data_IF_411617318877
#
_entry.id   IF_411617318877
#
_cell.length_a   1.000
_cell.length_b   1.000
_cell.length_c   1.000
_cell.angle_alpha   90.00
_cell.angle_beta   90.00
_cell.angle_gamma   90.00
#
_symmetry.space_group_name_H-M   'P 1'
#
loop_
_entity.id
_entity.type
_entity.pdbx_description
1 polymer ?
#
# COMPACT_ATOMS: atom_id res chain seq x y z
N UNK A 1 -7.02 -6.76 14.28
CA UNK A 1 -7.11 -5.43 13.99
C UNK A 1 -7.38 -5.81 11.72
N UNK A 2 -8.19 -5.18 11.27
CA UNK A 2 -8.24 -5.67 9.90
C UNK A 2 -8.10 -4.46 9.00
N UNK A 3 -7.72 -5.13 8.00
CA UNK A 3 -7.36 -3.81 7.00
C UNK A 3 -8.59 -3.63 6.15
N UNK A 4 -9.42 -2.61 5.43
CA UNK A 4 -10.19 -2.33 5.32
C UNK A 4 -9.90 -2.19 3.74
N UNK A 5 -10.27 -2.87 2.85
CA UNK A 5 -9.93 -2.75 1.20
C UNK A 5 -11.25 -2.91 0.76
N UNK A 6 -11.41 -2.34 -0.77
CA UNK A 6 -12.31 -2.29 -1.95
C UNK A 6 -11.77 -2.71 -3.21
N UNK A 7 -12.10 -2.99 -4.22
CA UNK A 7 -12.08 -3.00 -5.77
C UNK A 7 -12.36 -2.19 -6.24
N UNK A 8 -11.84 -1.79 -7.43
CA UNK A 8 -12.29 -0.84 -8.65
C UNK A 8 -12.93 -1.02 -9.75
N UNK A 9 -13.43 -0.57 -10.85
CA UNK A 9 -13.58 -1.05 -11.73
C UNK A 9 -12.84 -1.85 -13.05
N UNK A 10 -11.83 -1.57 -12.49
CA UNK A 10 -10.79 -2.35 -13.20
C UNK A 10 -9.78 -3.43 -12.26
N UNK A 11 -10.44 -3.89 -11.48
CA UNK A 11 -10.11 -5.15 -10.84
C UNK A 11 -8.77 -4.89 -9.54
N UNK A 12 -8.45 -3.72 -9.73
CA UNK A 12 -7.13 -2.69 -8.67
C UNK A 12 -7.26 -2.24 -7.74
N UNK A 13 -6.99 -3.12 -6.65
CA UNK A 13 -7.44 -3.15 -4.80
C UNK A 13 -6.79 -1.78 -4.63
N UNK A 14 -7.55 -1.19 -3.30
CA UNK A 14 -7.28 -0.04 -2.83
C UNK A 14 -7.31 -0.38 -1.14
N UNK A 15 -6.76 0.73 -0.59
CA UNK A 15 -6.47 -0.03 0.58
C UNK A 15 -6.59 1.32 1.84
N UNK A 16 -7.08 0.91 2.98
CA UNK A 16 -7.74 2.23 4.10
C UNK A 16 -6.44 2.95 4.51
N UNK A 17 -6.19 4.09 4.15
CA UNK A 17 -4.47 4.59 4.81
C UNK A 17 -4.30 4.41 6.02
N UNK A 18 -6.25 4.84 6.59
CA UNK A 18 -5.94 4.55 8.33
C UNK A 18 -5.58 3.57 8.70
N UNK A 19 -6.31 2.85 8.35
CA UNK A 19 -5.49 0.96 9.17
C UNK A 19 -4.35 0.67 8.52
N UNK A 20 -3.84 1.36 7.19
CA UNK A 20 -2.67 0.99 7.37
C UNK A 20 -1.57 1.71 8.19
N UNK A 21 -1.33 3.30 8.03
CA UNK A 21 -0.91 3.26 9.18
C UNK A 21 -1.13 3.09 11.10
N UNK A 22 -2.12 2.79 10.90
CA UNK A 22 -2.43 2.24 12.79
C UNK A 22 -1.65 0.63 12.57
N UNK A 23 -1.63 -0.21 11.85
CA UNK A 23 -0.86 -1.77 11.68
C UNK A 23 -0.12 -1.18 11.63
N UNK A 24 0.88 -0.40 10.93
CA UNK A 24 2.09 -0.45 10.49
C UNK A 24 2.90 0.48 11.63
N UNK A 25 2.08 1.29 12.23
CA UNK A 25 2.64 2.13 13.29
C UNK A 25 3.11 3.42 12.74
N UNK A 26 2.50 3.88 11.65
CA UNK A 26 3.25 4.96 10.45
C UNK A 26 2.86 6.27 11.13
N UNK A 27 2.99 6.77 11.22
CA UNK A 27 2.56 8.22 11.81
C UNK A 27 1.00 9.15 11.76
N UNK A 28 1.04 9.67 12.08
CA UNK A 28 -0.49 10.14 11.54
C UNK A 28 -1.02 10.29 9.96
N UNK A 29 -2.11 9.45 9.97
CA UNK A 29 -2.40 9.49 8.33
C UNK A 29 -2.19 10.81 7.38
N UNK A 30 -2.49 11.79 8.49
CA UNK A 30 -3.37 13.16 7.84
C UNK A 30 -1.69 13.87 7.12
N UNK A 31 -0.60 12.92 7.48
CA UNK A 31 0.93 13.50 7.60
C UNK A 31 1.32 13.08 6.63
N UNK A 32 0.83 11.55 6.38
CA UNK A 32 1.20 10.38 5.46
C UNK A 32 0.72 10.92 4.04
N UNK A 33 -0.13 11.28 4.48
CA UNK A 33 -1.00 11.59 3.02
C UNK A 33 -0.48 12.51 2.13
N UNK A 34 0.16 13.78 2.45
CA UNK A 34 0.82 15.06 2.20
C UNK A 34 2.04 14.56 1.53
N UNK A 35 2.80 13.16 1.67
CA UNK A 35 4.04 12.74 1.37
C UNK A 35 3.48 11.69 -0.12
N UNK A 36 2.22 11.09 0.06
CA UNK A 36 1.98 10.79 -1.24
C UNK A 36 1.43 11.09 -2.45
N UNK A 37 1.64 10.15 -3.72
CA UNK A 37 0.95 10.68 -5.17
C UNK A 37 -0.59 11.21 -4.66
N UNK A 38 -1.23 12.41 -5.27
CA UNK A 38 -2.03 12.93 -4.74
C UNK A 38 -3.35 12.21 -5.40
N UNK A 39 -2.76 11.72 -7.22
CA UNK A 39 -3.71 11.29 -8.07
C UNK A 39 -3.68 9.74 -7.74
N UNK A 40 -3.29 8.92 -6.51
CA UNK A 40 -3.12 8.05 -6.30
C UNK A 40 -3.76 7.83 -4.52
N UNK A 41 -4.61 8.74 -4.73
CA UNK A 41 -5.32 8.89 -2.94
C UNK A 41 -6.97 8.88 -3.63
N UNK A 42 -7.83 8.04 -2.81
CA UNK A 42 -9.51 8.97 -3.08
C UNK A 42 -9.87 8.68 -1.90
N UNK A 43 -10.67 9.76 -1.32
CA UNK A 43 -11.25 9.71 -0.28
C UNK A 43 -12.68 9.24 -0.23
N UNK A 44 -12.86 8.31 0.46
CA UNK A 44 -14.44 7.63 0.26
C UNK A 44 -15.12 7.69 2.18
N UNK A 45 -16.34 8.29 1.68
CA UNK A 45 -17.43 8.09 2.81
C UNK A 45 -17.77 6.64 3.34
N UNK A 46 -17.40 6.17 4.50
CA UNK A 46 -17.51 4.66 4.64
C UNK A 46 -18.91 4.98 6.01
N UNK A 47 -20.09 4.26 5.59
CA UNK A 47 -20.80 4.46 6.85
C UNK A 47 -20.52 3.12 8.11
N UNK A 48 -20.19 3.88 9.38
CA UNK A 48 -20.44 2.83 10.44
C UNK A 48 -21.88 3.19 11.05
N UNK A 49 -22.07 2.26 11.94
CA UNK A 49 -22.91 1.76 13.25
C UNK A 49 -23.84 3.10 13.52
N UNK A 50 -23.48 4.18 13.23
CA UNK A 50 -23.97 5.28 13.94
C UNK A 50 -23.47 6.76 13.40
N UNK A 51 -22.50 6.47 12.15
CA UNK A 51 -22.10 7.87 11.78
C UNK A 51 -21.31 7.33 10.63
N UNK A 52 -21.15 8.76 9.69
CA UNK A 52 -20.60 8.20 8.31
C UNK A 52 -18.82 8.96 8.42
N UNK A 53 -17.67 8.25 8.14
CA UNK A 53 -16.77 9.40 7.87
C UNK A 53 -15.84 9.14 6.94
N UNK A 54 -15.07 10.14 6.29
CA UNK A 54 -14.45 10.49 5.50
C UNK A 54 -13.16 9.57 5.41
N UNK A 55 -12.69 8.57 4.66
CA UNK A 55 -11.51 7.89 4.78
C UNK A 55 -10.69 8.04 3.38
N UNK A 56 -9.62 7.78 3.79
CA UNK A 56 -8.56 7.82 2.36
C UNK A 56 -7.94 6.53 2.33
N UNK A 57 -8.23 6.06 0.98
CA UNK A 57 -8.09 4.57 0.65
C UNK A 57 -7.00 5.19 -0.70
N UNK A 58 -5.93 4.60 -0.61
CA UNK A 58 -4.64 4.24 -1.43
C UNK A 58 -4.19 3.25 -2.46
N UNK A 59 -4.09 3.42 -3.63
CA UNK A 59 -3.74 2.16 -4.88
C UNK A 59 -2.69 1.79 -4.11
N UNK A 60 -2.36 0.33 -4.57
CA UNK A 60 -1.01 -0.43 -4.19
C UNK A 60 0.22 0.30 -4.07
N UNK A 61 0.53 0.94 -5.11
CA UNK A 61 1.64 1.22 -5.34
C UNK A 61 2.00 2.66 -3.86
N UNK A 62 0.82 3.11 -3.57
CA UNK A 62 1.39 3.91 -2.28
C UNK A 62 0.72 3.16 -1.00
N UNK A 63 0.22 2.26 -1.04
CA UNK A 63 0.34 1.59 0.15
C UNK A 63 1.68 0.74 0.36
N UNK A 64 2.75 0.37 -1.17
CA UNK A 64 4.03 -0.15 -0.43
C UNK A 64 4.92 0.92 -0.17
N UNK A 65 4.66 2.37 -0.85
CA UNK A 65 5.36 3.52 -0.12
C UNK A 65 5.66 3.56 1.39
N UNK A 66 4.01 3.42 1.99
CA UNK A 66 3.74 3.34 3.76
C UNK A 66 4.40 2.09 4.15
N UNK A 67 4.78 1.02 3.57
CA UNK A 67 4.99 -0.30 3.83
C UNK A 67 6.26 -0.12 4.25
N UNK A 68 6.86 0.70 3.23
CA UNK A 68 8.70 0.79 3.16
C UNK A 68 8.80 2.13 3.92
N UNK A 69 7.78 2.73 4.76
CA UNK A 69 8.33 3.52 5.85
C UNK A 69 8.09 3.14 7.22
N UNK A 70 7.43 2.18 7.07
CA UNK A 70 7.45 1.38 9.04
C UNK A 70 8.91 0.82 9.08
N UNK A 71 8.67 0.70 10.43
CA UNK A 71 10.19 0.24 11.51
C UNK A 71 9.95 -0.83 12.18
N UNK A 72 8.48 -1.66 11.90
CA UNK A 72 7.91 -2.76 12.44
C UNK A 72 8.61 -3.90 12.13
N UNK A 73 8.72 -4.85 12.89
CA UNK A 73 9.62 -5.99 12.25
C UNK A 73 9.31 -6.75 10.96
N UNK A 74 7.52 -6.85 11.23
CA UNK A 74 6.72 -7.74 10.63
C UNK A 74 6.87 -6.84 8.71
N UNK A 75 6.75 -5.25 9.02
CA UNK A 75 7.73 -4.24 7.99
C UNK A 75 8.53 -4.83 7.09
N UNK A 76 9.62 -4.94 8.12
CA UNK A 76 10.56 -5.10 7.67
C UNK A 76 11.32 -6.67 7.08
N UNK A 77 10.58 -7.77 7.32
CA UNK A 77 10.17 -9.15 7.11
C UNK A 77 9.61 -8.97 5.52
N UNK A 78 8.74 -8.24 5.16
CA UNK A 78 8.01 -7.92 3.80
C UNK A 78 9.25 -7.52 3.09
N UNK A 79 9.86 -5.98 3.46
CA UNK A 79 10.93 -5.73 2.53
C UNK A 79 12.20 -6.31 2.27
N UNK A 80 12.33 -7.39 3.15
CA UNK A 80 13.69 -8.27 3.35
C UNK A 80 13.13 -9.26 1.81
N UNK A 81 12.06 -9.57 2.23
CA UNK A 81 11.47 -10.27 1.33
C UNK A 81 11.11 -9.98 -0.43
N UNK A 82 10.88 -8.59 -0.18
CA UNK A 82 10.56 -7.73 -1.17
C UNK A 82 11.84 -7.75 -2.46
N UNK A 83 13.03 -7.55 -1.05
CA UNK A 83 14.66 -7.00 -2.02
C UNK A 83 15.53 -8.15 -2.16
N UNK A 84 15.43 -9.06 -2.10
CA UNK A 84 16.14 -10.11 -1.42
C UNK A 84 15.65 -11.56 -2.57
N UNK A 85 14.28 -11.32 -2.67
CA UNK A 85 13.58 -12.40 -3.49
C UNK A 85 12.97 -12.02 -4.65
N UNK A 86 11.83 -11.16 -4.14
CA UNK A 86 10.93 -10.74 -5.32
C UNK A 86 12.13 -9.98 -6.59
N UNK A 87 12.44 -9.19 -6.29
CA UNK A 87 13.10 -7.77 -7.30
C UNK A 87 14.14 -8.95 -7.79
N UNK A 88 15.31 -9.65 -7.06
CA UNK A 88 15.62 -10.24 -8.06
C UNK A 88 15.36 -11.07 -9.14
N UNK A 89 14.56 -11.92 -8.57
CA UNK A 89 13.43 -12.93 -9.32
C UNK A 89 12.73 -11.76 -11.06
N UNK A 90 12.33 -11.32 -10.71
CA UNK A 90 11.96 -10.13 -11.46
C UNK A 90 12.80 -9.73 -12.39
N UNK A 91 14.48 -9.10 -11.98
CA UNK A 91 15.37 -8.96 -12.92
C UNK A 91 16.00 -9.57 -13.39
N UNK A 92 15.98 -10.67 -13.00
CA UNK A 92 16.36 -12.06 -13.64
C UNK A 92 15.36 -12.65 -14.89
N UNK A 93 14.34 -12.69 -14.65
CA UNK A 93 12.95 -12.63 -15.71
C UNK A 93 13.03 -11.82 -16.84
N UNK A 94 13.03 -11.18 -16.57
CA UNK A 94 13.25 -9.70 -17.31
C UNK A 94 14.24 -9.98 -18.40
N UNK A 95 15.58 -10.20 -17.74
CA UNK A 95 17.35 -10.44 -18.64
C UNK A 95 17.30 -11.32 -19.69
N UNK A 96 16.20 -12.47 -18.47
CA UNK A 96 15.90 -14.07 -20.05
C UNK A 96 15.38 -13.89 -20.72
N UNK A 97 14.32 -12.97 -20.91
CA UNK A 97 13.28 -12.46 -22.52
C UNK A 97 14.17 -11.87 -23.29
N UNK A 98 15.21 -10.99 -23.28
CA UNK A 98 15.76 -10.32 -23.83
C UNK A 98 17.21 -11.36 -24.40
N UNK A 99 17.45 -11.82 -24.26
CA UNK A 99 18.45 -12.89 -24.56
C UNK A 99 17.84 -13.68 -26.10
N UNK A 100 16.75 -13.72 -25.75
CA UNK A 100 15.78 -14.88 -26.54
C UNK A 100 15.25 -14.03 -27.98
N UNK A 101 15.47 -13.16 -28.30
CA UNK A 101 15.01 -12.08 -28.97
C UNK A 101 16.24 -11.85 -30.24
#
# INVERSE_FOLDING_TARGET
MQLRTFVDKTGEPWFCLKDTCEILNVGNPSDVVKRLQKSRVVSIEVAFKRSVARLNFVNEANFYRVIFQSRKKEATMFQDWVFEEVLPSIRKAIFCSIQTA
#
